data_IF_635079292767
#
_entry.id   IF_635079292767
#
_cell.length_a   1.000
_cell.length_b   1.000
_cell.length_c   1.000
_cell.angle_alpha   90.00
_cell.angle_beta   90.00
_cell.angle_gamma   90.00
#
_symmetry.space_group_name_H-M   'P 1'
#
loop_
_entity.id
_entity.type
_entity.pdbx_description
1 polymer ?
#
# COMPACT_ATOMS: atom_id res chain seq x y z
N UNK A 1 -0.64 -13.37 -31.09
CA UNK A 1 -2.21 -13.09 -31.58
C UNK A 1 -2.91 -13.93 -32.28
N UNK A 2 -4.40 -13.51 -32.72
CA UNK A 2 -5.39 -13.96 -33.50
C UNK A 2 -5.65 -13.18 -35.02
N UNK A 3 -5.63 -14.71 -35.66
CA UNK A 3 -6.12 -14.24 -36.98
C UNK A 3 -7.63 -13.37 -37.13
N UNK A 4 -7.56 -12.96 -38.60
CA UNK A 4 -8.99 -12.13 -38.76
C UNK A 4 -10.18 -13.59 -38.41
N UNK A 5 -9.94 -14.78 -39.20
CA UNK A 5 -11.33 -16.09 -39.01
C UNK A 5 -11.41 -16.23 -37.48
N UNK A 6 -9.94 -16.32 -36.82
CA UNK A 6 -10.06 -16.85 -35.41
C UNK A 6 -10.59 -15.53 -34.79
N UNK A 7 -10.81 -14.24 -34.80
CA UNK A 7 -11.29 -13.28 -33.64
C UNK A 7 -12.86 -13.66 -34.27
N UNK A 8 -13.59 -13.27 -35.47
CA UNK A 8 -14.36 -13.53 -35.96
C UNK A 8 -15.05 -14.38 -35.51
N UNK A 9 -14.72 -16.09 -35.34
CA UNK A 9 -15.31 -17.10 -34.46
C UNK A 9 -15.12 -16.72 -33.12
N UNK A 10 -14.20 -15.99 -32.15
CA UNK A 10 -14.46 -15.81 -31.05
C UNK A 10 -15.30 -14.47 -31.02
N UNK A 11 -15.72 -13.60 -31.51
CA UNK A 11 -16.84 -12.57 -31.34
C UNK A 11 -18.41 -13.48 -31.36
N UNK A 12 -18.39 -14.48 -32.45
CA UNK A 12 -19.83 -15.41 -32.87
C UNK A 12 -20.10 -15.84 -31.51
N UNK A 13 -18.96 -16.78 -30.70
CA UNK A 13 -19.40 -17.75 -29.79
C UNK A 13 -19.84 -16.52 -28.75
N UNK A 14 -19.01 -15.72 -28.68
CA UNK A 14 -19.36 -14.19 -27.24
C UNK A 14 -20.98 -14.09 -27.87
N UNK A 15 -21.22 -13.82 -28.79
CA UNK A 15 -22.36 -13.12 -29.22
C UNK A 15 -23.72 -14.24 -28.59
N UNK A 16 -23.64 -15.56 -29.56
CA UNK A 16 -24.04 -16.53 -29.27
C UNK A 16 -24.88 -17.35 -27.52
N UNK A 17 -23.41 -17.08 -26.80
CA UNK A 17 -23.89 -17.67 -25.30
C UNK A 17 -24.60 -16.21 -24.91
N UNK A 18 -24.02 -15.27 -24.95
CA UNK A 18 -25.10 -13.81 -24.78
C UNK A 18 -26.47 -13.83 -24.74
N UNK A 19 -27.04 -14.44 -26.10
CA UNK A 19 -28.40 -14.44 -26.39
C UNK A 19 -29.22 -15.54 -26.30
N UNK A 20 -28.03 -16.68 -26.04
CA UNK A 20 -28.98 -18.15 -25.97
C UNK A 20 -28.71 -18.92 -24.27
N UNK A 21 -27.83 -18.49 -23.56
CA UNK A 21 -27.19 -18.65 -22.48
C UNK A 21 -26.66 -20.02 -22.54
N UNK A 22 -26.06 -20.40 -23.58
CA UNK A 22 -25.73 -22.32 -24.15
C UNK A 22 -24.71 -21.33 -24.91
N UNK A 23 -23.88 -22.44 -25.08
CA UNK A 23 -22.60 -22.42 -26.19
C UNK A 23 -23.01 -23.07 -27.20
N UNK A 24 -22.86 -22.32 -28.48
CA UNK A 24 -22.84 -23.46 -30.10
C UNK A 24 -21.82 -24.18 -30.04
N UNK A 25 -22.83 -25.42 -30.90
CA UNK A 25 -21.87 -26.71 -31.09
C UNK A 25 -21.47 -26.06 -32.51
N UNK A 26 -20.53 -27.08 -32.70
CA UNK A 26 -19.53 -26.89 -34.39
C UNK A 26 -19.99 -27.08 -35.31
N UNK A 27 -21.70 -27.44 -35.70
CA UNK A 27 -22.32 -26.99 -36.46
C UNK A 27 -22.71 -25.57 -36.46
N UNK A 28 -23.08 -25.48 -35.38
CA UNK A 28 -24.21 -24.35 -35.80
C UNK A 28 -22.63 -22.88 -35.78
N UNK A 29 -21.54 -23.10 -35.82
CA UNK A 29 -20.57 -22.50 -35.85
C UNK A 29 -20.07 -22.48 -37.20
N UNK A 30 -20.04 -23.75 -37.40
CA UNK A 30 -19.99 -24.20 -39.07
C UNK A 30 -20.86 -23.47 -40.29
N UNK A 31 -22.30 -23.61 -39.93
CA UNK A 31 -23.50 -23.00 -40.34
C UNK A 31 -23.21 -21.39 -40.73
N UNK A 32 -22.64 -20.79 -39.67
CA UNK A 32 -22.65 -18.99 -39.52
C UNK A 32 -21.78 -19.28 -40.07
N UNK A 33 -21.07 -19.92 -40.50
CA UNK A 33 -19.49 -19.19 -41.29
C UNK A 33 -19.18 -20.07 -42.51
N UNK A 34 -20.15 -20.81 -42.98
CA UNK A 34 -20.70 -21.50 -44.49
C UNK A 34 -19.02 -21.88 -44.78
N UNK A 35 -18.78 -22.81 -43.66
CA UNK A 35 -17.62 -23.93 -44.11
C UNK A 35 -18.12 -25.28 -44.24
N UNK A 36 -17.75 -26.00 -44.66
CA UNK A 36 -17.94 -27.49 -45.61
C UNK A 36 -17.38 -28.64 -44.48
N UNK A 37 -16.63 -28.16 -43.96
CA UNK A 37 -15.71 -29.01 -43.03
C UNK A 37 -15.98 -28.33 -40.99
N UNK A 38 -16.54 -29.43 -40.55
CA UNK A 38 -16.89 -29.42 -38.67
C UNK A 38 -14.93 -29.54 -38.69
N UNK A 39 -14.19 -29.97 -39.40
CA UNK A 39 -12.84 -30.34 -39.04
C UNK A 39 -12.14 -28.67 -39.14
N UNK A 40 -12.74 -28.28 -39.68
CA UNK A 40 -11.74 -26.06 -40.01
C UNK A 40 -12.21 -25.70 -38.55
N UNK A 41 -13.48 -26.12 -38.09
CA UNK A 41 -13.83 -25.42 -37.01
C UNK A 41 -13.63 -25.54 -36.01
N UNK A 42 -13.26 -27.15 -35.83
CA UNK A 42 -12.38 -27.74 -34.62
C UNK A 42 -10.71 -27.08 -34.34
N UNK A 43 -9.82 -27.02 -35.12
CA UNK A 43 -8.98 -26.71 -35.47
C UNK A 43 -8.83 -24.71 -35.05
N UNK A 44 -9.90 -24.58 -35.60
CA UNK A 44 -9.91 -22.93 -35.31
C UNK A 44 -9.64 -22.45 -33.71
N UNK A 45 -11.05 -23.26 -33.18
CA UNK A 45 -11.19 -23.48 -31.74
C UNK A 45 -9.95 -23.84 -30.81
N UNK A 46 -9.38 -25.16 -31.35
CA UNK A 46 -7.89 -25.44 -30.89
C UNK A 46 -6.70 -25.02 -30.69
N UNK A 47 -6.59 -23.69 -31.80
CA UNK A 47 -5.97 -22.38 -32.16
C UNK A 47 -6.28 -21.66 -30.94
N UNK A 48 -7.59 -20.91 -30.48
CA UNK A 48 -8.09 -20.04 -29.66
C UNK A 48 -7.89 -20.68 -28.60
N UNK A 49 -7.62 -22.15 -27.78
CA UNK A 49 -8.00 -22.69 -26.79
C UNK A 49 -6.04 -22.72 -26.80
N UNK A 50 -5.35 -22.90 -27.31
CA UNK A 50 -3.90 -22.95 -26.97
C UNK A 50 -3.55 -21.89 -26.95
N UNK A 51 -4.17 -20.73 -27.60
CA UNK A 51 -4.05 -18.95 -27.20
C UNK A 51 -4.36 -19.03 -25.81
N UNK A 52 -5.15 -19.78 -25.04
CA UNK A 52 -5.72 -19.17 -24.01
C UNK A 52 -6.99 -18.14 -23.72
N UNK A 53 -7.99 -18.33 -25.20
CA UNK A 53 -8.97 -17.36 -25.38
C UNK A 53 -10.55 -17.86 -25.10
N UNK A 54 -10.42 -19.60 -24.90
CA UNK A 54 -11.27 -20.60 -24.81
C UNK A 54 -10.43 -22.01 -24.01
N UNK A 55 -11.44 -22.93 -23.74
CA UNK A 55 -11.61 -23.79 -23.19
C UNK A 55 -12.78 -25.00 -23.54
N UNK A 56 -12.38 -26.11 -23.76
CA UNK A 56 -13.10 -27.27 -24.11
C UNK A 56 -13.36 -28.39 -23.67
N UNK A 57 -14.15 -29.00 -23.12
CA UNK A 57 -14.19 -30.37 -22.65
C UNK A 57 -14.59 -31.59 -23.82
N UNK A 58 -13.61 -32.68 -24.07
CA UNK A 58 -14.50 -33.43 -24.83
C UNK A 58 -14.85 -34.02 -24.57
N UNK A 59 -15.91 -34.47 -25.86
CA UNK A 59 -16.97 -35.59 -25.96
C UNK A 59 -18.03 -34.94 -25.48
N UNK A 60 -18.65 -33.70 -25.73
CA UNK A 60 -19.71 -32.86 -24.58
C UNK A 60 -20.14 -31.85 -26.09
N UNK A 61 -21.80 -32.26 -25.92
CA UNK A 61 -22.19 -30.94 -26.88
C UNK A 61 -21.97 -29.78 -26.03
N UNK A 62 -21.70 -28.45 -26.93
CA UNK A 62 -21.64 -27.45 -26.12
C UNK A 62 -20.62 -27.09 -24.94
N UNK A 63 -19.78 -27.46 -24.79
CA UNK A 63 -18.71 -27.47 -24.04
C UNK A 63 -18.05 -26.36 -23.25
N UNK A 64 -18.03 -25.40 -25.09
CA UNK A 64 -17.02 -24.23 -25.08
C UNK A 64 -16.99 -22.83 -23.62
N UNK A 65 -16.09 -22.95 -22.97
CA UNK A 65 -16.05 -21.92 -21.83
C UNK A 65 -15.21 -21.01 -22.03
N UNK A 66 -15.50 -19.62 -22.27
CA UNK A 66 -14.78 -18.56 -22.61
C UNK A 66 -13.75 -18.33 -21.82
N UNK A 67 -12.37 -18.02 -22.09
CA UNK A 67 -11.77 -17.29 -20.86
C UNK A 67 -11.37 -15.87 -21.31
N UNK A 68 -11.43 -15.15 -20.18
CA UNK A 68 -11.75 -13.10 -20.12
C UNK A 68 -10.14 -13.13 -19.57
N UNK A 69 -9.03 -13.44 -20.89
CA UNK A 69 -8.02 -12.74 -20.86
C UNK A 69 -7.65 -12.28 -21.71
N UNK A 70 -6.76 -10.94 -22.29
CA UNK A 70 -6.35 -10.37 -23.33
C UNK A 70 -4.65 -11.19 -23.57
N UNK A 71 -3.98 -11.17 -24.28
CA UNK A 71 -2.59 -11.93 -24.48
C UNK A 71 -1.32 -10.76 -23.64
N UNK A 72 -0.64 -11.21 -22.83
CA UNK A 72 0.08 -10.70 -22.34
C UNK A 72 1.48 -10.51 -22.47
N UNK A 73 2.11 -9.97 -22.40
CA UNK A 73 3.99 -10.10 -22.53
C UNK A 73 4.71 -9.33 -21.74
N UNK A 74 5.73 -9.88 -20.91
CA UNK A 74 6.47 -9.55 -19.79
C UNK A 74 7.53 -8.71 -20.58
N UNK A 75 7.94 -7.79 -19.60
CA UNK A 75 8.95 -6.86 -19.58
C UNK A 75 9.63 -6.42 -18.73
N UNK A 76 10.97 -6.54 -18.63
CA UNK A 76 11.89 -6.23 -17.31
C UNK A 76 11.09 -4.73 -16.71
N UNK A 77 11.16 -4.67 -15.08
CA UNK A 77 11.07 -3.67 -14.37
C UNK A 77 12.71 -3.43 -14.01
N UNK A 78 13.35 -2.06 -14.37
CA UNK A 78 14.59 -1.95 -13.99
C UNK A 78 14.98 -1.22 -13.07
N UNK A 79 13.29 -0.92 -11.88
CA UNK A 79 13.70 -0.04 -10.77
C UNK A 79 13.11 1.00 -10.97
N UNK A 80 13.57 2.34 -9.78
CA UNK A 80 12.57 3.53 -9.35
C UNK A 80 13.35 4.61 -10.06
N UNK A 81 12.91 5.81 -10.76
CA UNK A 81 13.23 6.32 -11.49
C UNK A 81 13.83 8.09 -10.31
N UNK A 82 14.30 7.89 -8.87
CA UNK A 82 15.33 8.39 -8.57
C UNK A 82 16.03 8.08 -7.78
N UNK A 83 16.80 6.45 -8.32
CA UNK A 83 17.76 6.27 -7.33
C UNK A 83 18.91 5.79 -8.17
N UNK A 84 20.03 6.53 -7.74
CA UNK A 84 21.43 7.16 -8.47
C UNK A 84 22.69 5.61 -8.32
N UNK A 85 22.38 4.59 -8.91
CA UNK A 85 22.93 3.47 -9.41
C UNK A 85 22.77 3.53 -10.88
N UNK A 86 23.37 2.71 -11.85
CA UNK A 86 24.18 2.47 -13.07
C UNK A 86 23.30 1.28 -13.03
N UNK A 87 22.54 1.20 -14.17
CA UNK A 87 21.32 0.22 -14.40
C UNK A 87 22.00 -1.46 -15.00
N UNK A 88 23.77 -1.57 -14.14
CA UNK A 88 24.64 -2.72 -14.22
C UNK A 88 24.44 -3.28 -13.10
N UNK A 89 23.73 -3.87 -12.36
CA UNK A 89 24.03 -4.61 -11.69
C UNK A 89 22.67 -5.48 -10.91
N UNK A 90 21.82 -5.45 -11.44
CA UNK A 90 20.36 -6.03 -11.03
C UNK A 90 20.23 -7.97 -11.41
N UNK A 91 20.44 -8.98 -10.68
CA UNK A 91 20.81 -10.38 -11.24
C UNK A 91 19.16 -10.85 -11.16
N UNK A 92 18.23 -10.48 -10.36
CA UNK A 92 16.78 -10.67 -10.03
C UNK A 92 16.11 -9.66 -11.23
N UNK A 93 15.65 -10.15 -12.51
CA UNK A 93 15.36 -9.40 -13.16
C UNK A 93 13.18 -9.63 -12.90
N UNK A 94 12.96 -8.57 -12.07
CA UNK A 94 11.83 -8.78 -11.85
C UNK A 94 10.80 -8.17 -13.54
N UNK A 95 9.90 -8.46 -13.47
CA UNK A 95 9.02 -8.42 -14.74
C UNK A 95 7.80 -7.79 -14.42
N UNK A 96 6.96 -6.78 -15.72
CA UNK A 96 5.61 -6.48 -15.72
C UNK A 96 5.48 -7.42 -16.44
N UNK A 97 3.78 -7.67 -16.39
CA UNK A 97 3.07 -7.87 -17.50
C UNK A 97 2.25 -6.92 -18.32
N UNK A 98 2.29 -6.92 -19.80
CA UNK A 98 1.86 -5.64 -20.58
C UNK A 98 1.35 -6.74 -21.25
N UNK A 99 0.02 -5.69 -21.72
CA UNK A 99 -0.58 -6.02 -22.93
C UNK A 99 0.06 -5.98 -24.54
N UNK A 100 0.04 -7.31 -25.22
CA UNK A 100 0.81 -6.94 -26.43
C UNK A 100 0.68 -5.74 -27.36
N UNK A 101 -0.78 -5.20 -27.55
CA UNK A 101 -1.17 -3.69 -28.30
C UNK A 101 -0.63 -3.14 -27.58
N UNK A 102 0.21 -2.38 -26.27
CA UNK A 102 0.74 -1.23 -25.78
C UNK A 102 2.30 -0.99 -26.41
N UNK A 103 2.75 -2.55 -26.89
CA UNK A 103 3.73 -2.58 -27.18
C UNK A 103 3.81 -2.17 -28.87
N UNK A 104 5.41 -1.61 -29.39
CA UNK A 104 5.47 -1.02 -30.48
C UNK A 104 6.07 -2.26 -31.15
N UNK A 105 5.69 -3.31 -32.78
CA UNK A 105 5.62 -4.12 -32.70
C UNK A 105 7.37 -4.90 -32.97
N UNK A 106 8.55 -3.47 -32.77
CA UNK A 106 9.89 -3.63 -32.66
C UNK A 106 10.45 -2.95 -32.00
N UNK A 107 11.83 -3.80 -31.09
CA UNK A 107 12.87 -2.65 -30.21
C UNK A 107 12.71 -3.25 -28.66
N UNK A 108 13.69 -2.90 -28.08
CA UNK A 108 13.87 -3.57 -26.55
C UNK A 108 12.76 -2.40 -25.72
N UNK A 109 12.43 -3.00 -24.63
CA UNK A 109 10.97 -2.45 -24.21
C UNK A 109 11.59 -2.70 -22.25
N UNK A 110 11.53 -1.56 -21.89
CA UNK A 110 11.41 -1.56 -20.47
C UNK A 110 10.71 -0.92 -19.24
N UNK A 111 10.26 -1.20 -18.37
CA UNK A 111 9.82 -0.45 -17.14
C UNK A 111 10.70 -0.04 -16.07
N UNK A 112 9.88 1.15 -16.13
CA UNK A 112 10.59 1.98 -14.70
C UNK A 112 9.30 2.39 -13.69
N UNK A 113 9.41 2.80 -12.50
CA UNK A 113 8.69 3.37 -11.53
C UNK A 113 8.85 4.39 -11.46
N UNK A 114 8.05 5.43 -11.44
CA UNK A 114 8.05 6.65 -11.11
C UNK A 114 8.17 7.37 -9.55
N UNK A 115 9.15 7.86 -9.12
CA UNK A 115 9.14 8.48 -8.13
C UNK A 115 9.13 9.97 -8.38
N UNK A 116 8.04 10.42 -7.68
CA UNK A 116 8.22 12.59 -7.26
C UNK A 116 7.19 13.04 -8.24
N UNK A 117 6.95 14.20 -8.25
CA UNK A 117 5.80 14.69 -8.68
C UNK A 117 6.16 15.81 -10.07
N UNK A 118 7.49 15.07 -10.71
CA UNK A 118 8.37 16.45 -11.77
C UNK A 118 7.45 15.72 -12.99
N UNK A 119 6.33 14.98 -13.07
CA UNK A 119 5.74 15.02 -14.76
C UNK A 119 4.20 15.12 -14.68
N UNK A 120 3.71 15.15 -12.95
CA UNK A 120 2.23 15.50 -13.22
C UNK A 120 1.18 15.86 -13.52
N UNK A 121 1.56 16.79 -14.62
CA UNK A 121 1.36 18.10 -15.35
C UNK A 121 0.94 17.25 -16.81
N UNK A 122 2.06 16.14 -17.13
CA UNK A 122 2.05 15.07 -17.87
C UNK A 122 0.76 13.90 -17.85
N UNK A 123 0.29 13.88 -16.66
CA UNK A 123 -0.36 12.66 -16.43
C UNK A 123 0.24 11.26 -15.90
N UNK A 124 1.46 11.92 -15.12
CA UNK A 124 2.62 11.13 -14.69
C UNK A 124 3.19 11.13 -13.12
N UNK A 125 2.30 10.47 -12.66
CA UNK A 125 2.02 10.73 -10.84
C UNK A 125 3.44 9.48 -10.49
N UNK A 126 3.64 10.10 -8.68
CA UNK A 126 4.88 9.27 -8.11
C UNK A 126 3.20 7.59 -8.19
N UNK A 127 4.60 6.26 -8.05
CA UNK A 127 3.91 5.29 -8.16
C UNK A 127 3.45 4.68 -9.70
N UNK A 128 3.37 5.59 -11.02
CA UNK A 128 3.25 5.27 -11.97
C UNK A 128 4.00 4.23 -12.29
N UNK A 129 4.08 3.32 -13.42
CA UNK A 129 4.99 2.63 -14.16
C UNK A 129 5.65 3.55 -15.67
N UNK A 130 6.46 3.75 -16.26
CA UNK A 130 6.30 4.26 -17.07
C UNK A 130 7.02 2.90 -18.22
N UNK A 131 6.82 2.43 -19.25
CA UNK A 131 7.06 1.95 -20.41
C UNK A 131 7.63 2.58 -21.04
N UNK A 132 9.10 2.09 -21.45
CA UNK A 132 10.22 2.90 -22.38
C UNK A 132 10.43 1.98 -23.20
N UNK A 133 10.59 2.42 -24.51
CA UNK A 133 11.27 1.78 -25.68
C UNK A 133 13.21 2.20 -25.58
N UNK A 134 13.95 1.53 -25.09
CA UNK A 134 15.40 1.64 -25.52
C UNK A 134 15.62 2.59 -26.89
N UNK A 135 16.55 3.17 -26.63
CA UNK A 135 16.72 4.25 -27.66
C UNK A 135 17.99 5.27 -26.97
N UNK A 136 18.82 5.89 -27.73
CA UNK A 136 20.22 7.24 -27.80
C UNK A 136 19.58 8.11 -28.14
N UNK A 137 18.55 8.51 -28.70
CA UNK A 137 18.23 9.54 -29.34
C UNK A 137 16.44 10.08 -29.10
N UNK A 138 16.24 11.27 -29.18
CA UNK A 138 14.52 11.54 -28.94
C UNK A 138 14.77 13.27 -29.69
N UNK A 139 13.60 13.09 -30.41
CA UNK A 139 12.73 14.21 -30.45
C UNK A 139 12.41 15.80 -29.25
N UNK A 140 12.59 16.75 -29.90
CA UNK A 140 11.98 17.88 -28.75
C UNK A 140 10.61 17.98 -28.27
N UNK A 141 10.52 17.92 -26.76
CA UNK A 141 9.19 17.83 -26.39
C UNK A 141 8.90 16.09 -26.09
N UNK A 142 9.53 15.43 -26.30
CA UNK A 142 9.16 14.13 -25.69
C UNK A 142 9.59 13.77 -24.92
N UNK A 143 9.48 12.58 -23.82
CA UNK A 143 9.25 12.36 -22.49
C UNK A 143 10.47 11.42 -22.85
N UNK A 144 11.20 11.84 -21.69
CA UNK A 144 12.94 11.24 -22.27
C UNK A 144 13.27 10.63 -20.49
N UNK A 145 13.17 9.25 -20.81
CA UNK A 145 14.74 9.02 -19.18
C UNK A 145 15.85 9.03 -19.91
N UNK A 146 16.68 10.06 -19.01
CA UNK A 146 18.10 10.64 -18.70
C UNK A 146 19.10 10.13 -17.68
N UNK A 147 19.52 9.39 -18.39
CA UNK A 147 21.18 9.58 -17.18
C UNK A 147 22.15 10.92 -17.18
N UNK A 148 22.05 11.58 -15.81
CA UNK A 148 22.47 12.93 -15.55
C UNK A 148 24.36 12.74 -15.26
N UNK A 149 24.90 12.98 -15.38
CA UNK A 149 26.08 12.82 -14.30
C UNK A 149 26.77 11.59 -14.18
N UNK A 150 26.47 10.26 -14.79
CA UNK A 150 26.69 8.76 -14.65
C UNK A 150 25.91 8.41 -13.69
N UNK A 151 24.76 9.25 -12.45
CA UNK A 151 24.65 8.52 -11.64
C UNK A 151 23.05 9.07 -11.22
N UNK A 152 22.66 9.84 -12.13
CA UNK A 152 21.05 10.90 -11.97
C UNK A 152 20.24 10.39 -12.84
N UNK A 153 19.33 9.50 -12.73
CA UNK A 153 18.48 9.10 -13.45
C UNK A 153 17.14 9.60 -13.31
N UNK A 154 16.75 10.43 -14.66
CA UNK A 154 15.24 11.28 -14.25
C UNK A 154 14.52 11.04 -15.71
N UNK A 155 13.27 11.66 -15.38
CA UNK A 155 12.40 11.30 -16.61
C UNK A 155 11.52 12.78 -16.38
N UNK A 156 11.74 13.51 -17.45
CA UNK A 156 11.52 14.95 -18.17
C UNK A 156 11.62 14.92 -19.73
N UNK A 157 10.62 16.22 -19.67
CA UNK A 157 10.81 16.62 -21.56
C UNK A 157 12.11 16.92 -22.29
N UNK A 158 12.61 15.99 -23.22
CA UNK A 158 13.69 16.68 -23.95
C UNK A 158 13.41 17.97 -24.11
N UNK A 159 14.59 18.79 -24.38
CA UNK A 159 14.42 20.16 -25.74
C UNK A 159 16.22 20.12 -25.75
N UNK A 160 16.79 19.63 -27.32
CA UNK A 160 18.25 20.31 -27.91
C UNK A 160 17.75 21.84 -28.20
N UNK A 161 18.64 22.79 -27.51
CA UNK A 161 18.91 24.21 -27.93
C UNK A 161 20.24 24.18 -28.24
N UNK A 162 20.52 25.59 -28.82
CA UNK A 162 21.73 26.10 -29.38
C UNK A 162 22.70 25.83 -28.03
N UNK A 163 23.35 24.49 -27.83
CA UNK A 163 24.73 24.96 -26.61
C UNK A 163 24.56 24.01 -25.41
N UNK A 164 23.20 23.65 -25.51
CA UNK A 164 22.50 23.01 -24.19
C UNK A 164 21.31 21.93 -25.08
N UNK A 165 21.41 21.16 -23.79
CA UNK A 165 19.99 20.33 -23.54
C UNK A 165 19.56 20.85 -22.31
N UNK A 166 18.00 20.99 -22.67
CA UNK A 166 16.79 21.36 -21.12
C UNK A 166 16.13 19.87 -20.90
N UNK A 167 16.04 19.46 -19.84
CA UNK A 167 15.22 18.84 -19.16
C UNK A 167 14.11 19.45 -18.23
N UNK A 168 13.08 19.61 -19.30
CA UNK A 168 12.10 20.04 -18.68
C UNK A 168 11.36 19.42 -18.15
N UNK A 169 11.07 19.66 -16.49
CA UNK A 169 9.91 19.32 -15.74
C UNK A 169 8.40 19.41 -16.60
N UNK A 170 7.52 17.93 -16.22
CA UNK A 170 6.12 18.62 -16.59
C UNK A 170 5.23 19.16 -15.12
N UNK A 171 5.93 20.42 -14.47
CA UNK A 171 5.56 20.32 -13.37
C UNK A 171 5.64 21.86 -13.23
N UNK A 172 4.53 22.73 -13.37
CA UNK A 172 4.52 24.28 -13.36
C UNK A 172 5.61 24.85 -11.79
N UNK A 173 5.94 24.11 -10.86
CA UNK A 173 6.20 24.35 -9.77
C UNK A 173 8.08 24.32 -9.56
N UNK A 174 8.60 23.45 -10.81
CA UNK A 174 9.76 22.75 -10.66
C UNK A 174 10.89 23.68 -12.10
N UNK A 175 11.92 23.99 -11.59
CA UNK A 175 12.51 24.94 -12.68
C UNK A 175 13.39 23.60 -13.52
N UNK A 176 13.73 24.03 -14.68
CA UNK A 176 13.89 23.00 -15.85
C UNK A 176 15.47 22.86 -15.59
N UNK A 177 16.11 21.58 -15.90
CA UNK A 177 17.61 21.12 -15.37
C UNK A 177 18.33 21.37 -16.62
N UNK A 178 19.02 22.43 -16.62
CA UNK A 178 20.44 22.67 -17.81
C UNK A 178 21.49 21.97 -18.26
N UNK A 179 21.69 21.22 -18.60
CA UNK A 179 22.59 20.47 -19.41
C UNK A 179 23.89 21.23 -20.57
N UNK A 180 24.92 21.51 -19.75
CA UNK A 180 25.96 22.34 -20.48
C UNK A 180 26.93 20.83 -21.25
N UNK A 181 27.64 21.57 -22.20
CA UNK A 181 28.62 20.82 -22.64
C UNK A 181 29.43 19.91 -22.10
N UNK A 182 29.66 20.88 -20.64
CA UNK A 182 30.73 20.02 -19.54
C UNK A 182 30.44 19.16 -18.86
N UNK A 183 29.11 18.99 -19.18
CA UNK A 183 28.34 17.67 -17.95
C UNK A 183 27.70 16.18 -18.60
N UNK A 184 28.22 15.44 -18.20
CA UNK A 184 27.45 13.89 -18.92
C UNK A 184 26.30 13.73 -18.79
N UNK A 185 25.49 13.14 -19.84
CA UNK A 185 24.24 13.12 -20.51
C UNK A 185 23.77 11.99 -21.55
N UNK A 186 23.41 10.94 -20.95
CA UNK A 186 22.87 10.17 -22.05
C UNK A 186 21.24 9.87 -21.86
N UNK A 187 20.89 9.28 -23.06
CA UNK A 187 19.49 9.08 -23.30
C UNK A 187 19.03 7.67 -23.05
N UNK A 188 18.66 7.37 -22.17
CA UNK A 188 18.32 5.55 -21.98
C UNK A 188 16.98 4.85 -22.63
N UNK A 189 16.05 6.12 -22.80
CA UNK A 189 15.22 5.33 -23.58
C UNK A 189 14.01 6.86 -23.69
N UNK A 190 12.65 6.51 -24.75
CA UNK A 190 11.44 7.38 -24.60
C UNK A 190 10.64 6.87 -24.17
N UNK A 191 9.51 7.19 -23.34
CA UNK A 191 8.04 7.05 -22.71
C UNK A 191 7.47 7.01 -23.78
N UNK A 192 6.81 5.95 -24.06
CA UNK A 192 5.67 5.45 -24.75
C UNK A 192 4.81 5.10 -24.53
N UNK A 193 4.66 4.39 -23.55
CA UNK A 193 3.12 4.72 -22.36
C UNK A 193 3.60 4.15 -20.71
N UNK A 194 2.43 4.61 -20.46
CA UNK A 194 2.02 5.26 -18.80
C UNK A 194 1.16 3.86 -17.98
N UNK A 195 1.27 3.16 -17.91
CA UNK A 195 0.55 2.19 -16.86
C UNK A 195 0.69 3.06 -15.38
N UNK A 196 -0.68 2.88 -15.71
CA UNK A 196 -1.41 3.58 -14.00
C UNK A 196 -1.28 2.40 -13.35
N UNK A 197 -0.40 2.11 -12.52
CA UNK A 197 -0.28 1.31 -11.14
C UNK A 197 -1.56 1.56 -10.70
N UNK A 198 -2.68 0.78 -10.69
CA UNK A 198 -4.09 1.08 -10.08
C UNK A 198 -3.93 2.35 -9.01
N UNK A 199 -4.85 3.45 -9.38
CA UNK A 199 -4.86 4.40 -9.00
C UNK A 199 -4.44 4.30 -7.25
N UNK A 200 -4.01 5.09 -6.73
CA UNK A 200 -4.82 5.51 -5.31
C UNK A 200 -6.20 5.59 -5.60
N UNK A 201 -7.40 4.58 -5.27
CA UNK A 201 -8.68 4.66 -5.74
C UNK A 201 -8.81 6.07 -6.16
N UNK A 202 -9.07 5.98 -7.82
CA UNK A 202 -10.15 7.26 -8.35
C UNK A 202 -11.26 7.67 -7.09
N UNK A 203 -11.34 8.49 -6.42
CA UNK A 203 -11.84 9.26 -5.52
C UNK A 203 -13.55 8.10 -6.22
N UNK A 204 -13.89 7.21 -5.48
CA UNK A 204 -15.45 6.50 -5.49
C UNK A 204 -15.91 7.76 -5.79
N UNK A 205 -16.65 8.30 -6.42
CA UNK A 205 -18.09 9.48 -5.49
C UNK A 205 -18.72 8.46 -4.82
N UNK A 206 -18.30 8.33 -3.70
CA UNK A 206 -19.21 7.30 -3.40
C UNK A 206 -20.22 8.82 -2.72
N UNK A 207 -21.51 8.64 -3.56
CA UNK A 207 -22.70 9.03 -3.70
C UNK A 207 -22.40 8.39 -1.82
N UNK A 208 -22.14 10.11 -1.24
CA UNK A 208 -22.03 9.96 0.51
C UNK A 208 -23.64 9.36 0.95
N UNK A 209 -23.57 7.82 0.94
CA UNK A 209 -24.57 7.49 1.37
C UNK A 209 -24.10 8.07 3.01
N UNK A 210 -24.56 8.89 3.70
CA UNK A 210 -24.18 9.80 4.97
C UNK A 210 -25.38 8.71 5.54
N UNK A 211 -24.76 7.13 5.91
CA UNK A 211 -25.49 6.59 7.10
C UNK A 211 -25.66 6.90 7.97
N UNK A 212 -26.33 7.67 8.53
CA UNK A 212 -27.34 8.28 9.78
C UNK A 212 -27.09 7.26 10.79
N UNK A 213 -25.97 6.16 10.92
CA UNK A 213 -25.50 5.49 11.66
C UNK A 213 -24.94 6.48 12.79
N UNK A 214 -25.48 6.17 14.07
CA UNK A 214 -25.31 6.83 15.32
C UNK A 214 -24.16 5.87 15.95
N UNK A 215 -22.52 6.72 15.70
CA UNK A 215 -21.55 6.13 16.47
C UNK A 215 -21.68 5.51 17.50
N UNK A 216 -21.80 4.05 17.54
CA UNK A 216 -22.20 3.52 18.53
C UNK A 216 -20.53 3.59 19.45
N UNK A 217 -19.90 4.09 20.63
CA UNK A 217 -18.33 3.85 21.23
C UNK A 217 -18.54 3.18 22.53
N UNK A 218 -17.65 3.37 23.18
CA UNK A 218 -16.87 2.60 24.16
C UNK A 218 -17.48 0.87 24.02
N UNK A 219 -17.22 0.30 23.21
CA UNK A 219 -17.25 -0.90 22.80
C UNK A 219 -16.03 -1.86 22.29
N UNK A 220 -16.09 -3.30 22.48
CA UNK A 220 -14.75 -3.75 22.39
C UNK A 220 -15.66 -4.78 20.74
N UNK A 221 -15.38 -4.80 19.43
CA UNK A 221 -16.14 -5.21 18.42
C UNK A 221 -15.09 -6.13 18.13
N UNK A 222 -15.29 -7.79 18.48
CA UNK A 222 -15.01 -9.08 17.79
C UNK A 222 -15.23 -9.33 15.81
N UNK A 223 -14.18 -9.12 15.01
CA UNK A 223 -14.46 -8.89 13.97
C UNK A 223 -13.25 -8.45 12.92
N UNK A 224 -13.34 -8.99 11.91
CA UNK A 224 -12.43 -8.47 10.41
C UNK A 224 -12.19 -6.75 11.08
N UNK A 225 -11.19 -6.52 11.09
CA UNK A 225 -10.57 -4.69 10.80
C UNK A 225 -11.60 -4.10 9.78
N UNK A 226 -11.64 -4.88 8.76
CA UNK A 226 -11.49 -4.00 7.38
C UNK A 226 -13.10 -3.63 6.84
N UNK A 227 -13.80 -5.13 7.73
CA UNK A 227 -15.48 -5.49 7.56
C UNK A 227 -15.67 -4.47 8.60
N UNK A 228 -15.64 -4.22 9.66
CA UNK A 228 -15.98 -3.37 10.70
C UNK A 228 -15.54 -1.44 10.65
N UNK A 229 -14.73 -1.74 10.30
CA UNK A 229 -14.50 -0.05 10.05
C UNK A 229 -15.03 0.86 8.73
N UNK A 230 -15.36 -0.12 7.48
CA UNK A 230 -16.39 0.05 6.58
C UNK A 230 -17.94 0.66 7.26
N UNK A 231 -17.93 0.22 8.18
CA UNK A 231 -19.41 0.19 8.95
C UNK A 231 -19.16 1.66 9.85
N UNK A 232 -18.12 2.03 10.26
CA UNK A 232 -17.88 3.56 10.84
C UNK A 232 -18.14 4.63 9.88
N UNK A 233 -19.07 5.57 10.42
CA UNK A 233 -19.08 6.91 9.71
C UNK A 233 -17.93 7.39 9.75
N UNK A 234 -17.92 7.96 8.53
CA UNK A 234 -16.80 9.47 7.80
C UNK A 234 -16.89 9.90 8.73
N UNK A 235 -15.77 10.36 9.46
CA UNK A 235 -15.23 11.56 10.10
C UNK A 235 -15.75 11.95 11.64
N UNK A 236 -15.82 10.13 11.93
CA UNK A 236 -16.86 10.05 13.51
C UNK A 236 -15.57 9.54 14.48
N UNK A 237 -13.59 9.70 14.50
CA UNK A 237 -13.12 9.41 15.19
C UNK A 237 -11.51 10.87 15.56
N UNK A 238 -11.24 10.55 16.61
CA UNK A 238 -10.54 12.11 16.94
C UNK A 238 -9.20 11.61 16.17
N UNK A 239 -8.17 10.35 17.57
CA UNK A 239 -6.85 9.95 17.38
C UNK A 239 -7.10 8.34 17.39
N UNK A 240 -6.76 8.04 16.06
CA UNK A 240 -6.60 6.31 15.94
C UNK A 240 -4.70 6.02 16.93
N UNK A 241 -4.82 4.92 17.58
CA UNK A 241 -3.91 4.41 17.99
C UNK A 241 -3.62 3.26 17.96
N UNK A 242 -2.69 2.56 17.35
CA UNK A 242 -2.65 0.46 16.89
C UNK A 242 -1.19 0.83 16.89
N UNK A 243 -1.11 -0.89 16.45
CA UNK A 243 -0.11 -1.92 16.13
C UNK A 243 -0.22 -2.63 15.31
N UNK A 244 -0.26 -2.97 14.16
CA UNK A 244 -0.61 -3.71 13.35
C UNK A 244 0.29 -5.13 13.59
N UNK A 245 -0.50 -6.68 13.05
CA UNK A 245 0.12 -7.58 13.14
C UNK A 245 1.46 -7.86 11.87
N UNK A 246 2.86 -8.45 12.61
CA UNK A 246 3.83 -7.47 12.14
C UNK A 246 4.63 -8.62 10.68
N UNK A 247 3.66 -10.09 10.56
CA UNK A 247 3.97 -11.06 9.62
C UNK A 247 5.16 -11.55 9.75
N UNK A 248 5.92 -11.70 11.11
CA UNK A 248 6.79 -12.05 11.11
C UNK A 248 7.13 -13.83 11.12
N UNK A 249 6.23 -14.51 11.12
CA UNK A 249 5.91 -15.98 11.20
C UNK A 249 6.16 -16.02 12.66
N UNK A 250 5.11 -15.23 13.23
CA UNK A 250 4.76 -15.50 15.12
C UNK A 250 3.50 -16.29 14.68
N UNK A 251 3.42 -17.80 14.87
CA UNK A 251 1.53 -17.73 15.79
C UNK A 251 1.02 -17.17 16.56
N UNK A 252 0.21 -16.35 15.88
CA UNK A 252 -0.90 -15.55 16.23
C UNK A 252 -1.90 -16.86 16.24
N UNK A 253 -2.67 -17.11 16.78
CA UNK A 253 -3.91 -18.72 17.54
C UNK A 253 -4.31 -18.40 15.90
N UNK A 254 -4.05 -19.72 15.46
CA UNK A 254 -5.38 -20.30 14.29
C UNK A 254 -5.14 -19.55 13.01
N UNK A 255 -4.17 -18.85 12.91
CA UNK A 255 -4.02 -18.22 11.07
C UNK A 255 -2.31 -18.57 10.97
N UNK A 256 -2.23 -19.35 9.30
CA UNK A 256 -1.19 -19.73 8.54
C UNK A 256 -0.61 -19.36 8.28
N UNK A 257 -0.15 -17.88 8.69
CA UNK A 257 0.82 -16.35 8.66
C UNK A 257 1.52 -16.76 7.63
N UNK A 258 1.55 -17.10 6.23
CA UNK A 258 2.66 -16.99 5.31
C UNK A 258 1.71 -15.89 4.13
N UNK A 259 0.82 -14.71 4.93
CA UNK A 259 0.91 -13.94 3.46
C UNK A 259 1.90 -13.32 3.29
N UNK A 260 2.34 -13.78 1.68
CA UNK A 260 3.15 -12.96 0.75
C UNK A 260 3.08 -11.25 1.22
N UNK A 261 4.54 -10.80 1.12
CA UNK A 261 5.02 -9.47 1.53
C UNK A 261 4.26 -8.36 1.41
N UNK A 262 3.96 -8.59 -0.28
CA UNK A 262 3.38 -7.38 -0.86
C UNK A 262 2.09 -7.51 -0.60
N UNK A 263 1.07 -8.91 -0.12
CA UNK A 263 -0.41 -8.50 -0.04
C UNK A 263 -0.25 -8.38 1.32
N UNK A 264 0.32 -8.81 2.70
CA UNK A 264 0.39 -8.11 4.17
C UNK A 264 0.21 -6.69 3.60
N UNK A 265 1.22 -6.10 3.01
CA UNK A 265 1.57 -4.39 2.55
C UNK A 265 0.35 -3.63 2.17
N UNK A 266 -0.59 -4.90 0.76
CA UNK A 266 -1.52 -4.00 0.20
C UNK A 266 -2.82 -4.08 0.98
N UNK A 267 -3.20 -4.91 1.72
CA UNK A 267 -3.90 -5.13 3.04
C UNK A 267 -3.96 -4.12 3.89
N UNK A 268 -2.72 -3.58 4.45
CA UNK A 268 -2.98 -2.92 5.59
C UNK A 268 -2.69 -1.28 5.20
N UNK A 269 -3.10 -1.29 3.45
CA UNK A 269 -2.87 -0.23 3.07
C UNK A 269 -4.19 0.15 3.03
N UNK A 270 -5.08 -1.02 2.77
CA UNK A 270 -6.68 -0.92 2.64
C UNK A 270 -6.90 -0.23 4.45
N UNK A 271 -6.65 -0.67 5.16
CA UNK A 271 -6.49 -0.43 6.67
C UNK A 271 -6.64 1.29 6.47
N UNK A 272 -5.26 1.52 6.05
CA UNK A 272 -4.46 2.91 6.09
C UNK A 272 -5.91 3.77 5.51
N UNK A 273 -6.81 3.42 4.26
CA UNK A 273 -7.68 4.12 3.70
C UNK A 273 -8.24 4.79 4.42
N UNK A 274 -8.98 3.17 5.31
CA UNK A 274 -10.20 3.82 6.01
C UNK A 274 -10.13 3.94 7.31
N UNK A 275 -8.75 4.53 8.12
CA UNK A 275 -8.67 5.36 8.98
C UNK A 275 -8.25 6.37 8.81
N UNK A 276 -7.44 7.25 7.91
CA UNK A 276 -8.38 7.91 6.83
C UNK A 276 -9.64 8.80 6.73
N UNK A 277 -10.43 7.93 5.92
CA UNK A 277 -11.52 8.03 5.86
C UNK A 277 -12.32 8.26 7.54
N UNK A 278 -12.71 7.43 8.38
CA UNK A 278 -12.86 7.38 9.83
C UNK A 278 -12.77 8.51 10.22
N UNK A 279 -11.03 8.96 10.10
CA UNK A 279 -10.18 10.19 11.02
C UNK A 279 -11.60 11.54 10.39
N UNK A 280 -11.50 12.62 11.64
CA UNK A 280 -11.86 13.59 11.76
C UNK A 280 -10.82 14.88 10.71
N UNK A 281 -11.37 15.89 9.79
CA UNK A 281 -9.89 16.68 9.65
C UNK A 281 -9.40 17.27 11.06
N UNK A 282 -8.10 16.68 11.00
CA UNK A 282 -7.14 17.37 12.19
C UNK A 282 -6.82 16.11 13.19
N UNK A 283 -7.30 15.43 12.96
CA UNK A 283 -7.52 13.73 13.76
C UNK A 283 -6.10 13.31 13.55
N UNK A 284 -5.88 12.35 14.88
CA UNK A 284 -4.35 11.97 14.70
C UNK A 284 -4.35 10.77 14.57
N UNK A 285 -3.18 9.96 13.93
CA UNK A 285 -2.85 8.55 13.79
C UNK A 285 -1.62 8.86 14.14
N UNK A 286 -1.37 7.63 15.59
CA UNK A 286 -0.48 7.05 15.53
C UNK A 286 0.24 5.38 16.19
N UNK A 287 1.14 5.35 14.85
CA UNK A 287 1.24 4.07 14.61
C UNK A 287 2.44 3.58 14.56
N UNK A 288 2.08 2.34 15.76
CA UNK A 288 3.56 2.11 16.86
C UNK A 288 3.33 0.75 15.44
N UNK A 289 4.90 0.96 15.23
CA UNK A 289 6.13 -0.15 14.17
C UNK A 289 7.03 -0.27 15.15
N UNK A 290 7.36 -1.88 15.10
CA UNK A 290 8.39 -2.65 15.71
C UNK A 290 9.46 -2.97 13.79
N UNK A 291 10.61 -2.09 14.19
CA UNK A 291 11.51 -3.07 13.19
C UNK A 291 11.66 -4.56 12.85
N UNK A 292 11.11 -5.00 11.93
CA UNK A 292 11.46 -6.30 11.39
C UNK A 292 12.53 -6.76 10.47
N UNK A 293 12.30 -8.36 11.26
CA UNK A 293 13.57 -9.06 10.35
C UNK A 293 15.30 -8.56 11.06
N UNK A 294 15.65 -9.39 11.84
CA UNK A 294 17.06 -9.10 11.82
C UNK A 294 18.06 -9.74 11.18
N UNK A 295 17.88 -10.66 10.22
CA UNK A 295 18.69 -10.69 9.01
C UNK A 295 18.50 -10.13 7.77
N UNK A 296 17.07 -9.92 7.58
CA UNK A 296 16.80 -9.17 6.52
C UNK A 296 15.69 -8.31 7.26
N UNK A 297 17.02 -7.38 7.16
CA UNK A 297 16.01 -5.98 7.60
C UNK A 297 14.96 -5.02 6.95
N UNK A 298 13.41 -5.09 7.15
CA UNK A 298 12.63 -4.67 6.54
C UNK A 298 12.45 -3.07 7.42
N UNK A 299 12.21 -2.06 6.33
CA UNK A 299 12.54 -0.72 7.05
C UNK A 299 10.57 -0.30 7.34
N UNK A 300 9.73 -1.26 7.67
CA UNK A 300 8.28 -1.40 7.10
C UNK A 300 7.86 0.13 8.07
N UNK A 301 8.85 0.59 8.86
CA UNK A 301 8.13 2.39 9.12
C UNK A 301 8.42 3.06 8.19
N UNK A 302 9.10 2.54 7.14
CA UNK A 302 9.09 3.86 5.96
C UNK A 302 8.10 4.00 5.09
N UNK A 303 8.08 2.15 5.00
CA UNK A 303 6.71 2.02 3.90
C UNK A 303 5.27 2.47 4.28
N UNK A 304 5.02 2.13 5.22
CA UNK A 304 4.20 2.68 6.42
C UNK A 304 3.53 4.25 5.97
N UNK A 305 5.13 4.99 6.28
CA UNK A 305 4.88 6.40 6.32
C UNK A 305 4.71 6.96 4.88
N UNK A 306 5.43 6.36 3.73
CA UNK A 306 5.33 6.70 2.48
C UNK A 306 3.37 6.48 1.56
N UNK A 307 3.61 5.06 2.56
CA UNK A 307 2.04 4.81 2.30
C UNK A 307 0.76 6.22 2.69
N UNK A 308 0.98 6.31 4.00
CA UNK A 308 0.33 7.26 4.62
C UNK A 308 0.19 8.66 3.88
N UNK A 309 1.35 9.18 3.52
CA UNK A 309 2.09 10.49 2.78
C UNK A 309 1.10 10.17 1.52
N UNK A 310 1.23 9.40 0.64
CA UNK A 310 0.65 8.74 -0.47
C UNK A 310 -1.24 9.12 -0.36
N UNK A 311 -1.66 8.60 0.43
CA UNK A 311 -2.83 8.84 0.92
C UNK A 311 -2.84 10.18 1.57
N UNK A 312 -1.99 11.43 1.15
CA UNK A 312 -2.60 12.89 1.92
C UNK A 312 -2.37 12.80 3.03
N UNK A 313 -2.02 11.84 3.99
CA UNK A 313 -2.21 12.11 5.17
C UNK A 313 -0.64 12.51 5.88
N UNK A 314 -0.60 14.20 6.98
CA UNK A 314 0.24 14.89 6.91
C UNK A 314 0.99 14.28 7.83
N UNK A 315 2.69 13.43 7.66
CA UNK A 315 3.28 13.35 8.59
C UNK A 315 3.65 13.84 9.61
N UNK A 316 3.57 14.21 10.91
CA UNK A 316 3.84 15.00 11.67
C UNK A 316 5.38 14.76 12.40
N UNK A 317 5.50 13.70 12.97
CA UNK A 317 6.69 13.55 13.46
C UNK A 317 6.97 11.86 13.72
N UNK A 318 8.25 11.18 13.68
CA UNK A 318 7.98 9.85 14.36
C UNK A 318 8.49 10.47 15.65
N UNK A 319 8.45 9.55 16.74
CA UNK A 319 9.08 9.17 18.33
C UNK A 319 9.50 7.79 18.54
N UNK A 320 10.43 7.93 19.05
CA UNK A 320 11.80 6.55 18.97
C UNK A 320 11.08 5.64 20.61
N UNK A 321 10.64 4.92 20.55
CA UNK A 321 10.09 4.62 21.94
C UNK A 321 11.36 3.06 22.12
N UNK A 322 11.82 3.64 22.88
CA UNK A 322 13.39 3.25 23.25
C UNK A 322 12.47 1.88 24.47
N UNK A 323 13.35 0.65 24.42
CA UNK A 323 12.77 -0.49 24.91
C UNK A 323 14.06 -1.21 26.20
N UNK A 324 14.08 -0.91 27.14
CA UNK A 324 15.22 -0.88 28.34
C UNK A 324 15.27 -2.22 28.32
N UNK A 325 14.98 -2.98 27.55
CA UNK A 325 14.86 -4.91 28.15
C UNK A 325 16.36 -5.61 27.18
N UNK A 326 17.04 -4.83 26.29
CA UNK A 326 17.85 -5.92 25.86
C UNK A 326 19.28 -6.49 26.52
N UNK A 327 19.14 -7.52 26.47
CA UNK A 327 20.36 -7.90 27.10
C UNK A 327 21.72 -8.59 26.20
N UNK A 328 21.44 -8.14 25.21
CA UNK A 328 21.99 -8.32 23.82
C UNK A 328 21.97 -7.54 22.99
N UNK A 329 23.12 -6.88 22.59
CA UNK A 329 23.34 -5.59 21.62
C UNK A 329 23.73 -5.86 20.27
N UNK A 330 24.02 -7.03 20.16
CA UNK A 330 24.96 -7.28 18.92
C UNK A 330 23.65 -8.95 18.55
N UNK A 331 22.90 -8.54 17.30
CA UNK A 331 23.01 -10.06 16.75
C UNK A 331 23.81 -11.02 16.78
N UNK A 332 24.62 -10.61 15.40
CA UNK A 332 26.25 -11.55 15.02
C UNK A 332 27.47 -10.29 15.24
N UNK A 333 28.60 -11.46 15.00
CA UNK A 333 29.70 -10.12 14.91
C UNK A 333 30.74 -10.25 15.86
N UNK A 334 31.72 -10.24 15.68
CA UNK A 334 32.95 -10.74 17.18
C UNK A 334 33.59 -9.38 17.80
N UNK A 335 34.12 -9.14 18.67
CA UNK A 335 34.48 -8.42 19.38
C UNK A 335 36.06 -7.53 18.71
N UNK A 336 36.38 -6.41 18.41
CA UNK A 336 37.20 -5.99 18.19
C UNK A 336 37.41 -7.05 16.39
N UNK A 337 36.22 -6.71 15.70
CA UNK A 337 36.36 -6.92 14.49
C UNK A 337 35.27 -6.65 13.33
N UNK A 338 35.40 -5.70 12.81
CA UNK A 338 34.57 -5.25 11.89
C UNK A 338 33.97 -6.13 11.10
N UNK A 339 34.38 -7.67 10.50
CA UNK A 339 34.03 -8.29 9.15
C UNK A 339 32.52 -8.58 9.21
N UNK A 340 31.33 -8.37 10.67
CA UNK A 340 30.22 -8.57 10.23
C UNK A 340 29.40 -7.96 11.59
N UNK A 341 29.61 -6.84 12.24
CA UNK A 341 28.77 -6.62 13.88
C UNK A 341 27.35 -6.30 13.05
N UNK A 342 26.58 -6.75 13.30
CA UNK A 342 24.94 -5.85 13.52
C UNK A 342 24.23 -5.66 14.81
N UNK A 343 23.50 -4.91 14.58
CA UNK A 343 22.93 -4.02 15.54
C UNK A 343 21.75 -4.67 16.18
N UNK A 344 21.27 -5.52 17.07
CA UNK A 344 20.15 -5.26 16.96
C UNK A 344 18.97 -3.92 17.49
N UNK A 345 17.95 -3.58 17.02
CA UNK A 345 17.28 -2.86 17.28
C UNK A 345 16.56 -2.78 18.92
N UNK A 346 16.96 -1.98 19.67
CA UNK A 346 16.04 -1.97 20.81
C UNK A 346 15.25 -1.01 20.99
N UNK A 347 14.28 -0.50 19.62
CA UNK A 347 13.57 0.41 19.92
C UNK A 347 11.99 0.29 18.82
N UNK A 348 11.36 0.95 19.10
CA UNK A 348 10.28 1.06 17.84
C UNK A 348 10.15 2.49 17.59
N UNK A 349 9.10 2.44 16.21
CA UNK A 349 9.07 3.74 15.77
C UNK A 349 7.21 3.82 16.38
N UNK A 350 6.61 5.38 16.47
CA UNK A 350 5.44 5.38 16.58
C UNK A 350 5.38 6.63 15.77
N UNK A 351 4.85 6.12 14.20
CA UNK A 351 4.63 7.32 13.15
C UNK A 351 3.38 8.33 13.70
N UNK A 352 3.59 9.46 13.37
CA UNK A 352 2.00 10.44 14.08
C UNK A 352 2.05 11.21 12.57
N UNK A 353 0.30 11.32 12.53
CA UNK A 353 -0.08 11.67 11.38
C UNK A 353 -1.68 12.43 11.74
N UNK A 354 -1.75 13.40 11.03
CA UNK A 354 -2.83 13.91 11.15
C UNK A 354 -3.43 14.11 9.50
N UNK A 355 -4.77 13.61 9.56
CA UNK A 355 -5.91 14.22 8.25
C UNK A 355 -5.94 15.57 7.87
N UNK A 356 -5.47 16.15 6.91
CA UNK A 356 -6.17 17.26 6.02
C UNK A 356 -5.50 18.48 6.54
N UNK A 357 -5.51 18.86 8.02
CA UNK A 357 -5.08 19.70 8.30
C UNK A 357 -4.34 19.57 9.74
N UNK A 358 -3.09 20.74 10.22
CA UNK A 358 -2.30 20.28 11.36
C UNK A 358 -3.40 20.76 12.83
N UNK A 359 -4.35 20.86 12.64
CA UNK A 359 -4.92 21.72 14.35
C UNK A 359 -6.08 20.57 14.59
N UNK A 360 -5.87 20.15 15.22
CA UNK A 360 -7.40 19.38 16.23
C UNK A 360 -7.86 19.83 16.64
N UNK A 361 -9.50 20.23 15.95
CA UNK A 361 -10.41 21.30 16.82
C UNK A 361 -11.43 20.39 18.17
N UNK A 362 -11.56 21.44 19.16
CA UNK A 362 -11.91 21.07 20.17
C UNK A 362 -12.05 21.72 21.55
N UNK A 363 -12.50 21.48 22.47
CA UNK A 363 -12.86 22.70 23.71
C UNK A 363 -11.48 22.48 24.61
N UNK A 364 -10.71 23.25 24.28
CA UNK A 364 -9.62 23.73 25.00
C UNK A 364 -9.94 23.42 26.66
N UNK A 365 -11.51 23.97 27.30
CA UNK A 365 -11.30 23.03 28.76
C UNK A 365 -11.25 21.89 29.23
N UNK A 366 -11.45 20.99 27.69
CA UNK A 366 -11.19 19.30 27.97
C UNK A 366 -10.04 18.91 28.04
N UNK A 367 -9.09 19.90 27.82
CA UNK A 367 -7.68 19.50 27.34
C UNK A 367 -7.29 19.38 29.07
N UNK A 368 -7.11 17.82 29.36
CA UNK A 368 -6.63 17.49 30.66
C UNK A 368 -4.90 16.92 30.54
N UNK A 369 -4.09 17.08 30.17
CA UNK A 369 -2.78 17.36 29.93
C UNK A 369 -1.87 18.85 30.67
N UNK A 370 -1.47 18.39 31.91
CA UNK A 370 -0.76 18.97 32.89
C UNK A 370 1.08 19.39 31.91
N UNK A 371 1.28 20.76 32.81
CA UNK A 371 2.26 21.66 32.20
C UNK A 371 3.55 20.06 32.14
N UNK A 372 3.73 19.47 33.08
CA UNK A 372 4.51 18.60 33.34
C UNK A 372 4.75 17.74 32.18
N UNK A 373 3.73 16.88 32.19
CA UNK A 373 3.08 15.88 31.01
C UNK A 373 3.62 16.47 29.74
N UNK A 374 3.14 17.40 29.59
CA UNK A 374 3.43 18.27 28.40
C UNK A 374 5.01 18.39 27.66
N UNK A 375 5.81 18.93 28.99
CA UNK A 375 7.27 19.18 28.56
C UNK A 375 7.93 17.14 28.56
N UNK A 376 6.99 16.52 29.12
CA UNK A 376 7.96 15.41 29.24
C UNK A 376 7.47 14.32 27.73
N UNK A 377 6.16 14.54 27.24
CA UNK A 377 5.49 13.91 26.18
C UNK A 377 6.33 14.65 24.65
N UNK A 378 6.38 15.73 24.97
CA UNK A 378 6.98 16.45 23.28
C UNK A 378 8.03 15.96 23.40
N UNK A 379 9.05 15.14 23.96
CA UNK A 379 10.34 14.75 23.72
C UNK A 379 10.11 13.70 22.73
N UNK A 380 10.70 13.51 21.36
CA UNK A 380 10.65 12.80 20.45
C UNK A 380 11.26 11.07 21.05
N UNK A 381 12.33 10.81 21.99
CA UNK A 381 12.49 9.85 22.79
C UNK A 381 12.04 9.64 24.04
N UNK A 382 11.44 8.26 23.78
CA UNK A 382 10.30 8.05 24.77
C UNK A 382 11.24 6.59 25.56
N UNK A 383 11.70 6.62 26.38
CA UNK A 383 12.36 5.10 27.57
C UNK A 383 10.82 4.96 27.95
N UNK A 384 10.62 3.92 27.76
CA UNK A 384 9.60 2.70 28.66
C UNK A 384 9.60 1.29 28.29
N UNK A 385 9.32 0.77 29.60
CA UNK A 385 9.74 -0.33 29.88
C UNK A 385 8.45 -1.04 29.19
N UNK A 386 9.36 -2.29 28.09
CA UNK A 386 7.86 -2.94 27.95
C UNK A 386 7.14 -4.27 28.88
N UNK A 387 5.79 -3.82 28.22
CA UNK A 387 4.98 -5.38 29.44
C UNK A 387 5.49 -5.88 29.44
N UNK A 388 5.49 -6.69 30.78
CA UNK A 388 6.57 -8.28 31.32
C UNK A 388 5.27 -8.92 31.58
N UNK A 389 3.99 -8.88 31.93
CA UNK A 389 3.08 -9.34 31.90
C UNK A 389 2.20 -9.88 30.91
N UNK A 390 2.15 -10.98 29.91
CA UNK A 390 1.75 -11.16 28.77
C UNK A 390 0.12 -11.49 28.90
N UNK A 391 -0.72 -11.44 29.93
CA UNK A 391 -1.76 -11.92 30.18
C UNK A 391 -2.97 -12.67 29.06
N UNK A 392 -1.84 -13.50 28.63
CA UNK A 392 -2.68 -14.40 27.33
C UNK A 392 -2.44 -13.36 25.65
N UNK A 393 -1.82 -12.52 25.96
CA UNK A 393 -1.44 -12.07 24.74
C UNK A 393 0.36 -11.90 24.35
N UNK A 394 0.98 -11.98 23.34
CA UNK A 394 2.48 -12.53 23.03
C UNK A 394 3.10 -11.02 22.76
N UNK A 395 2.24 -9.96 22.99
CA UNK A 395 2.90 -8.82 22.94
C UNK A 395 1.88 -7.42 23.06
N UNK A 396 1.50 -7.11 24.55
CA UNK A 396 0.92 -5.95 24.81
C UNK A 396 1.47 -5.07 25.03
N UNK A 397 0.90 -3.63 24.45
CA UNK A 397 1.28 -2.35 24.70
C UNK A 397 1.85 -2.08 26.11
N UNK A 398 2.55 -0.98 26.22
CA UNK A 398 2.36 -0.95 28.14
C UNK A 398 1.46 0.61 28.18
N UNK A 399 1.00 0.62 29.22
CA UNK A 399 -0.42 1.27 29.25
C UNK A 399 0.41 2.70 29.32
N UNK A 400 1.72 3.22 29.96
CA UNK A 400 2.42 4.41 29.63
C UNK A 400 2.58 4.96 28.24
N UNK A 401 2.43 4.11 27.54
CA UNK A 401 3.01 4.70 26.06
C UNK A 401 1.57 5.22 25.01
N UNK A 402 0.21 4.28 25.83
CA UNK A 402 -0.94 4.94 25.23
C UNK A 402 -1.35 5.81 26.20
N UNK A 403 -0.74 6.11 27.89
CA UNK A 403 -1.50 6.80 28.21
C UNK A 403 -0.97 8.46 27.32
N UNK A 404 0.33 8.62 26.87
CA UNK A 404 0.87 9.40 26.70
C UNK A 404 0.20 10.18 25.63
N UNK A 405 -0.01 8.79 24.03
CA UNK A 405 -0.53 9.56 22.93
C UNK A 405 -1.68 9.78 23.39
N UNK A 406 -2.79 8.96 24.00
CA UNK A 406 -3.82 9.99 24.61
C UNK A 406 -4.01 11.04 25.02
N UNK A 407 -3.44 11.27 26.01
CA UNK A 407 -3.44 12.82 27.14
C UNK A 407 -2.64 13.76 25.32
N UNK A 408 -1.40 13.26 24.94
CA UNK A 408 -0.96 14.26 24.40
C UNK A 408 -2.20 15.19 22.91
N UNK A 409 -2.22 14.07 22.09
CA UNK A 409 -3.21 13.87 20.91
C UNK A 409 -5.24 14.02 21.20
N UNK A 410 -5.31 14.04 22.15
CA UNK A 410 -6.68 14.28 22.23
C UNK A 410 -7.31 14.51 23.14
N UNK A 411 -8.65 15.10 23.32
CA UNK A 411 -9.64 15.81 24.68
C UNK A 411 -10.15 14.98 25.32
N UNK A 412 -10.49 15.24 26.22
CA UNK A 412 -11.35 14.39 26.79
C UNK A 412 -13.03 14.37 26.18
N UNK A 413 -13.86 13.38 26.09
CA UNK A 413 -14.53 12.75 25.36
C UNK A 413 -14.41 12.63 23.84
N UNK A 414 -13.35 13.06 23.02
CA UNK A 414 -12.92 12.59 21.89
C UNK A 414 -12.75 10.87 21.90
N UNK A 415 -13.01 10.33 20.67
CA UNK A 415 -13.25 8.94 20.53
C UNK A 415 -12.15 8.50 20.14
N UNK A 416 -11.43 7.56 20.83
CA UNK A 416 -9.67 6.72 20.42
C UNK A 416 -10.54 5.31 19.71
N UNK A 417 -9.82 5.37 18.31
CA UNK A 417 -9.78 4.01 17.94
C UNK A 417 -8.53 3.45 17.94
N UNK A 418 -9.06 2.20 17.74
CA UNK A 418 -7.88 0.82 18.09
C UNK A 418 -8.32 -0.30 17.18
N UNK A 419 -7.64 -0.76 16.02
CA UNK A 419 -8.11 -1.60 15.04
C UNK A 419 -7.51 -2.16 15.25
N UNK A 420 -6.53 -2.62 15.79
CA UNK A 420 -5.76 -4.09 16.35
C UNK A 420 -5.48 -4.28 17.40
N UNK A 421 -6.52 -4.32 18.38
CA UNK A 421 -6.79 -3.49 19.58
C UNK A 421 -6.17 -5.07 20.81
N UNK A 422 -5.92 -6.15 20.19
CA UNK A 422 -5.86 -7.19 21.43
C UNK A 422 -6.34 -7.23 22.39
N UNK A 423 -5.47 -7.21 23.65
CA UNK A 423 -6.25 -7.75 25.17
C UNK A 423 -6.75 -6.20 25.68
N UNK A 424 -6.94 -5.50 24.73
CA UNK A 424 -7.52 -4.19 24.76
C UNK A 424 -7.46 -2.76 25.82
N UNK A 425 -5.17 -2.80 25.43
CA UNK A 425 -4.53 -1.60 26.29
C UNK A 425 -5.40 -0.58 26.33
N UNK A 426 -5.34 0.10 24.24
CA UNK A 426 -5.86 1.61 24.01
C UNK A 426 -7.55 1.85 25.14
N UNK A 427 -8.39 0.78 24.65
CA UNK A 427 -9.66 0.84 25.31
C UNK A 427 -9.79 1.23 26.93
N UNK A 428 -8.82 0.48 27.55
CA UNK A 428 -8.64 0.91 29.11
C UNK A 428 -8.21 2.59 29.20
N UNK A 429 -7.26 2.23 28.91
CA UNK A 429 -6.41 3.58 28.84
C UNK A 429 -7.37 4.90 28.44
N UNK A 430 -8.45 4.91 27.24
CA UNK A 430 -9.15 5.87 26.73
C UNK A 430 -10.06 5.34 27.81
N UNK A 431 -10.81 4.84 28.73
CA UNK A 431 -11.55 5.05 29.49
C UNK A 431 -11.26 5.22 31.05
N UNK A 432 -9.91 5.18 31.57
CA UNK A 432 -9.11 5.51 32.65
C UNK A 432 -9.39 6.97 32.26
N UNK A 433 -8.72 7.44 31.06
CA UNK A 433 -8.82 8.88 30.76
C UNK A 433 -10.12 10.10 30.56
N UNK A 434 -10.90 8.92 30.13
CA UNK A 434 -12.37 10.00 30.21
C UNK A 434 -12.53 10.44 28.59
N UNK A 435 -12.17 9.53 27.56
CA UNK A 435 -12.46 9.39 25.87
C UNK A 435 -12.98 8.12 25.57
N UNK A 436 -13.98 8.71 24.99
CA UNK A 436 -14.51 7.13 24.53
C UNK A 436 -14.10 6.28 23.92
N UNK A 437 -14.20 5.25 23.10
CA UNK A 437 -13.07 4.56 22.18
C UNK A 437 -13.84 3.70 21.74
N UNK A 438 -13.18 2.90 20.49
CA UNK A 438 -13.99 1.73 19.62
C UNK A 438 -12.59 0.81 19.42
N UNK A 439 -12.65 -0.38 19.67
CA UNK A 439 -12.13 -1.23 19.74
C UNK A 439 -11.86 -2.65 19.26
N UNK A 440 -11.30 -2.89 18.10
CA UNK A 440 -11.38 -4.20 17.02
C UNK A 440 -10.24 -4.98 17.32
N UNK A 441 -10.40 -6.34 17.34
CA UNK A 441 -9.87 -7.35 16.99
C UNK A 441 -10.37 -8.20 16.56
N UNK A 442 -9.67 -9.45 15.83
CA UNK A 442 -10.18 -10.94 15.17
C UNK A 442 -10.53 -11.81 15.99
N UNK A 443 -9.40 -11.62 17.14
CA UNK A 443 -9.55 -12.71 17.62
C UNK A 443 -10.82 -12.97 19.26
N UNK A 444 -11.33 -13.47 18.94
CA UNK A 444 -12.24 -13.83 20.27
C UNK A 444 -12.10 -13.46 21.70
N UNK A 445 -10.73 -14.34 21.75
CA UNK A 445 -10.19 -14.67 23.22
C UNK A 445 -9.30 -13.42 23.07
N UNK A 446 -8.99 -12.24 22.65
CA UNK A 446 -8.60 -11.29 22.60
C UNK A 446 -9.34 -9.99 23.43
N UNK A 447 -10.44 -10.41 22.38
CA UNK A 447 -11.88 -9.36 22.40
C UNK A 447 -12.52 -9.57 24.23
N UNK A 448 -12.32 -10.97 24.66
CA UNK A 448 -12.96 -11.28 25.69
C UNK A 448 -12.02 -10.95 26.77
N UNK A 449 -10.79 -11.24 26.77
CA UNK A 449 -9.60 -10.58 27.81
C UNK A 449 -10.11 -8.71 27.84
N UNK A 450 -9.58 -8.09 26.53
CA UNK A 450 -10.43 -6.66 26.80
C UNK A 450 -11.68 -6.40 27.05
N UNK A 451 -12.89 -7.50 27.43
CA UNK A 451 -13.64 -7.02 27.77
C UNK A 451 -13.85 -6.94 29.53
N UNK A 452 -13.19 -8.10 29.75
CA UNK A 452 -12.76 -8.07 31.21
C UNK A 452 -12.28 -7.13 32.11
N UNK A 453 -10.84 -6.88 31.59
CA UNK A 453 -10.18 -5.88 31.68
C UNK A 453 -10.56 -4.07 31.86
N UNK A 454 -11.59 -4.64 30.83
CA UNK A 454 -12.39 -2.94 30.43
C UNK A 454 -13.24 -2.58 31.69
N UNK A 455 -13.92 -3.83 32.22
CA UNK A 455 -14.85 -3.60 33.31
C UNK A 455 -14.52 -3.62 34.41
N UNK A 456 -13.24 -3.97 34.74
CA UNK A 456 -12.30 -3.93 35.64
C UNK A 456 -12.39 -2.39 35.69
N UNK A 457 -11.78 -2.01 35.28
CA UNK A 457 -11.48 -0.25 34.88
C UNK A 457 -12.29 0.35 35.25
N UNK A 458 -13.70 0.17 34.71
CA UNK A 458 -14.79 0.75 34.95
C UNK A 458 -15.64 0.77 36.65
N UNK A 459 -15.47 -0.43 36.79
CA UNK A 459 -15.22 -0.83 38.42
C UNK A 459 -14.74 -0.24 39.34
N UNK A 460 -13.26 0.04 39.18
CA UNK A 460 -12.20 1.28 40.28
C UNK A 460 -12.58 2.18 39.86
N UNK A 461 -12.95 2.79 38.62
CA UNK A 461 -13.48 4.10 38.65
C UNK A 461 -14.80 4.73 38.96
N UNK A 462 -15.66 3.66 39.78
CA UNK A 462 -17.02 3.92 40.36
C UNK A 462 -16.84 4.24 41.84
N UNK A 463 -15.80 3.40 42.21
CA UNK A 463 -15.23 3.45 43.50
C UNK A 463 -14.15 4.40 44.30
N UNK A 464 -13.60 5.11 43.34
CA UNK A 464 -12.82 6.47 43.72
C UNK A 464 -14.32 7.65 43.02
#
# INVERSE_FOLDING_TARGET
MLTKRQKQILDFIRGYIKENSYAPTLEEIAENFGLSSIGTVAEHLENLEAKGYLKREDNQPRSIDLLEGEPMVQVPLLGLISAGQPMEAIEDKETIAVLEEKLPKSGNFFALKVTGNSMVDENINDGDIVLVKEQKTAENGQRVVALVDNYNTTLKKFYREKGYVRLQPANKGLEPVIIKRDREFDIQGIVIDVIKTGAAPKPIRYEHVRKDKKLQVNKIICGDVLEVMRELPDDSIHLAITSPPYNVGKDYDNHDDKMEYQEYINWLYEVWKETKRVLIPGGRFALNIAPTGIRDFVPLHHDFTNQMRNLGMKFRTEIIWYKQTMLKRTAWGSFKSPSNPHIVPSWEYILVFSKDKDKLDGNPKMADITREEFMKFSDGFWQIQPETKRKGHPAPFPEELIYRLTKYYSYKGNVVLDMFGGTGTVAVIAARTGRDFIHIDVSKQYCEVAQERLDKEIRRQKLL
#
